data_IF_478819662502
#
_entry.id   IF_478819662502
#
_cell.length_a   1.000
_cell.length_b   1.000
_cell.length_c   1.000
_cell.angle_alpha   90.00
_cell.angle_beta   90.00
_cell.angle_gamma   90.00
#
_symmetry.space_group_name_H-M   'P 1'
#
loop_
_entity.id
_entity.type
_entity.pdbx_description
1 polymer ?
#
# COMPACT_ATOMS: atom_id res chain seq x y z
N UNK A 1 38.79 9.24 -18.28
CA UNK A 1 39.00 8.74 -19.67
C UNK A 1 38.83 7.21 -19.34
N UNK A 2 38.07 6.80 -20.06
CA UNK A 2 37.37 5.41 -20.10
C UNK A 2 37.63 5.75 -21.77
N UNK A 3 38.08 4.29 -22.58
CA UNK A 3 37.98 3.82 -23.86
C UNK A 3 36.78 3.86 -24.37
N UNK A 4 36.40 4.36 -25.66
CA UNK A 4 34.74 4.64 -26.02
C UNK A 4 34.35 3.57 -27.00
N UNK A 5 35.06 2.57 -27.25
CA UNK A 5 34.91 1.58 -28.11
C UNK A 5 33.80 -0.10 -28.00
N UNK A 6 32.89 -0.11 -26.50
CA UNK A 6 32.47 -1.09 -26.30
C UNK A 6 30.92 -1.17 -26.52
N UNK A 7 30.40 0.06 -26.56
CA UNK A 7 29.19 0.35 -26.06
C UNK A 7 27.99 0.04 -27.32
N UNK A 8 28.32 0.29 -28.65
CA UNK A 8 27.71 -0.42 -29.86
C UNK A 8 27.91 -1.49 -30.90
N UNK A 9 27.18 -2.05 -31.06
CA UNK A 9 27.58 -3.15 -32.11
C UNK A 9 27.91 -2.24 -33.46
N UNK A 10 29.19 -2.59 -34.49
CA UNK A 10 29.66 -2.18 -35.80
C UNK A 10 28.64 -1.97 -36.40
N UNK A 11 27.50 -1.74 -36.48
CA UNK A 11 26.34 -1.90 -37.67
C UNK A 11 25.76 -0.70 -37.19
N UNK A 12 25.94 0.21 -36.21
CA UNK A 12 24.64 1.11 -35.10
C UNK A 12 25.13 2.25 -34.95
N UNK A 13 24.39 3.29 -35.60
CA UNK A 13 24.87 4.93 -34.85
C UNK A 13 24.14 5.16 -33.38
N UNK A 14 25.35 5.91 -33.42
CA UNK A 14 25.48 6.29 -31.23
C UNK A 14 25.57 7.56 -31.05
N UNK A 15 24.36 7.88 -30.35
CA UNK A 15 23.95 9.84 -29.98
C UNK A 15 24.13 9.49 -28.57
N UNK A 16 24.80 11.10 -28.20
CA UNK A 16 24.88 10.92 -26.87
C UNK A 16 24.00 12.32 -26.45
N UNK A 17 23.10 11.73 -25.37
CA UNK A 17 22.27 12.97 -24.41
C UNK A 17 23.16 13.43 -23.37
N UNK A 18 23.40 14.68 -23.09
CA UNK A 18 23.66 15.99 -21.92
C UNK A 18 22.47 16.05 -21.06
N UNK A 19 22.09 15.20 -20.13
CA UNK A 19 21.60 15.99 -19.09
C UNK A 19 22.12 15.97 -17.32
N UNK A 20 22.28 17.66 -17.45
CA UNK A 20 22.76 17.48 -15.51
C UNK A 20 23.14 16.52 -14.98
N UNK A 21 24.99 15.99 -15.22
CA UNK A 21 25.53 15.28 -14.57
C UNK A 21 25.71 13.70 -15.07
N UNK A 22 24.94 13.46 -16.17
CA UNK A 22 24.80 12.02 -16.56
C UNK A 22 24.78 11.74 -18.23
N UNK A 23 25.72 10.99 -18.83
CA UNK A 23 26.29 10.91 -20.03
C UNK A 23 25.24 9.56 -20.66
N UNK A 24 24.17 9.48 -21.43
CA UNK A 24 23.42 8.56 -21.80
C UNK A 24 23.87 8.03 -22.94
N UNK A 25 24.05 6.74 -23.48
CA UNK A 25 24.13 6.35 -24.77
C UNK A 25 23.06 5.02 -25.19
N UNK A 26 22.70 5.55 -26.22
CA UNK A 26 21.47 4.81 -27.16
C UNK A 26 22.29 4.17 -28.52
N UNK A 27 21.84 3.06 -28.89
CA UNK A 27 22.16 2.78 -30.56
C UNK A 27 21.02 2.26 -31.51
N UNK A 28 21.59 3.13 -32.40
CA UNK A 28 19.90 2.90 -33.19
C UNK A 28 20.34 1.85 -34.77
N UNK A 29 19.61 1.41 -34.74
CA UNK A 29 19.72 0.32 -36.09
C UNK A 29 19.53 1.06 -37.42
N UNK A 30 20.70 1.89 -38.27
CA UNK A 30 19.75 2.72 -39.51
C UNK A 30 19.57 2.02 -40.50
N UNK A 31 18.56 1.92 -41.10
CA UNK A 31 17.70 1.59 -42.47
C UNK A 31 17.31 2.53 -42.95
N UNK A 32 18.08 2.63 -44.20
CA UNK A 32 18.10 3.18 -45.72
C UNK A 32 16.44 2.36 -46.63
N UNK A 33 15.42 3.59 -46.43
CA UNK A 33 14.94 3.06 -47.44
C UNK A 33 14.47 4.72 -48.67
N UNK A 34 14.81 4.60 -49.65
CA UNK A 34 14.13 5.63 -50.78
C UNK A 34 14.00 7.11 -49.98
N UNK A 35 15.01 7.36 -49.81
CA UNK A 35 14.92 9.11 -49.93
C UNK A 35 14.34 9.15 -47.77
N UNK A 36 14.53 8.39 -47.36
CA UNK A 36 14.32 8.95 -45.72
C UNK A 36 15.03 7.79 -44.10
N UNK A 37 15.52 8.77 -43.68
CA UNK A 37 16.27 7.94 -42.47
C UNK A 37 14.87 7.25 -41.55
N UNK A 38 15.40 6.71 -41.25
CA UNK A 38 13.82 5.90 -40.39
C UNK A 38 14.34 4.78 -38.95
N UNK A 39 14.33 5.28 -37.86
CA UNK A 39 15.39 4.71 -36.32
C UNK A 39 13.83 3.40 -36.42
N UNK A 40 14.46 2.44 -35.84
CA UNK A 40 13.39 0.99 -35.62
C UNK A 40 13.69 1.07 -34.33
N UNK A 41 12.94 1.02 -33.17
CA UNK A 41 13.62 1.19 -31.72
C UNK A 41 13.37 -0.35 -31.62
N UNK A 42 14.23 -1.41 -30.84
CA UNK A 42 14.15 -2.81 -30.95
C UNK A 42 12.64 -2.51 -29.53
N UNK A 43 11.49 -3.71 -30.65
CA UNK A 43 10.47 -4.15 -29.43
C UNK A 43 10.68 -4.85 -28.54
N UNK A 44 11.03 -3.83 -27.01
CA UNK A 44 11.80 -4.74 -25.92
C UNK A 44 10.49 -4.76 -25.15
N UNK A 45 10.27 -5.30 -24.15
CA UNK A 45 8.96 -6.23 -23.10
C UNK A 45 9.24 -5.02 -22.64
N UNK A 46 7.37 -4.75 -21.87
CA UNK A 46 7.11 -4.16 -21.06
C UNK A 46 7.47 -3.72 -19.60
N UNK A 47 8.52 -3.52 -19.26
CA UNK A 47 9.52 -2.55 -18.10
C UNK A 47 8.62 -1.58 -16.70
N UNK A 48 8.84 -1.63 -15.99
CA UNK A 48 8.36 -0.74 -14.87
C UNK A 48 8.66 0.31 -14.81
N UNK A 49 8.83 1.41 -16.14
CA UNK A 49 9.02 2.41 -16.39
C UNK A 49 7.57 3.45 -16.72
N UNK A 50 6.69 2.79 -17.11
CA UNK A 50 5.23 3.77 -17.37
C UNK A 50 4.09 3.99 -15.86
N UNK A 51 5.11 3.46 -14.81
CA UNK A 51 4.57 3.92 -13.08
C UNK A 51 5.01 5.11 -12.72
N UNK A 52 6.66 5.16 -13.09
CA UNK A 52 7.32 6.35 -12.79
C UNK A 52 7.17 8.00 -13.61
N UNK A 53 6.85 7.20 -15.40
CA UNK A 53 7.06 8.47 -16.32
C UNK A 53 5.47 9.56 -16.20
N UNK A 54 4.72 8.34 -15.78
CA UNK A 54 3.12 9.30 -15.93
C UNK A 54 3.00 10.18 -15.04
N UNK A 55 3.78 10.86 -13.80
CA UNK A 55 3.70 11.93 -13.02
C UNK A 55 4.47 12.86 -12.72
N UNK A 56 4.74 12.98 -14.37
CA UNK A 56 5.14 14.51 -14.22
C UNK A 56 4.12 15.46 -15.21
N UNK A 57 3.51 16.64 -14.43
CA UNK A 57 2.62 17.61 -15.15
C UNK A 57 3.64 18.37 -16.25
N UNK A 58 3.07 18.46 -17.17
CA UNK A 58 3.38 18.62 -18.32
C UNK A 58 3.37 20.69 -17.97
N UNK A 59 4.08 21.19 -18.36
CA UNK A 59 4.77 22.73 -17.93
C UNK A 59 3.65 23.63 -18.19
N UNK A 60 2.75 23.89 -17.77
CA UNK A 60 1.74 25.24 -17.95
C UNK A 60 2.38 26.40 -17.84
N UNK A 61 2.73 27.14 -18.45
CA UNK A 61 3.11 28.51 -18.39
C UNK A 61 2.01 29.68 -17.61
N UNK A 62 2.28 29.95 -16.74
CA UNK A 62 1.50 30.76 -15.91
C UNK A 62 1.41 31.97 -16.61
N UNK A 63 0.27 32.87 -16.06
CA UNK A 63 0.21 34.30 -16.62
C UNK A 63 0.94 34.99 -14.93
N UNK A 64 1.35 35.92 -14.94
CA UNK A 64 1.75 36.84 -14.07
C UNK A 64 0.81 37.37 -13.56
N UNK A 65 0.65 37.28 -11.78
CA UNK A 65 0.39 38.15 -10.94
C UNK A 65 -0.95 39.14 -11.43
N UNK A 66 -1.81 38.76 -10.36
CA UNK A 66 -2.53 39.70 -9.26
C UNK A 66 -2.71 39.09 -8.25
N UNK A 67 -2.23 39.98 -6.76
CA UNK A 67 -2.91 39.86 -5.32
C UNK A 67 -3.85 40.12 -5.27
N UNK A 68 -4.58 38.69 -4.65
CA UNK A 68 -5.51 38.76 -3.47
C UNK A 68 -5.50 37.40 -2.31
N UNK A 69 -6.03 37.75 -1.24
CA UNK A 69 -5.90 37.33 0.03
C UNK A 69 -6.81 35.90 -0.10
N UNK A 70 -6.12 34.81 0.62
CA UNK A 70 -7.53 33.69 0.73
C UNK A 70 -8.24 33.73 1.35
N UNK A 71 -9.20 34.24 0.80
CA UNK A 71 -11.22 33.73 1.75
C UNK A 71 -10.94 32.47 1.78
N UNK A 72 -10.97 31.83 2.90
CA UNK A 72 -11.64 30.77 3.35
C UNK A 72 -13.12 30.15 2.73
N UNK A 73 -13.36 29.43 2.14
CA UNK A 73 -14.78 28.88 1.67
C UNK A 73 -15.26 28.52 2.74
N UNK A 74 -16.38 29.02 3.43
CA UNK A 74 -17.44 28.43 4.39
C UNK A 74 -18.25 27.55 3.46
N UNK A 75 -18.85 26.53 4.26
CA UNK A 75 -19.79 26.09 4.69
C UNK A 75 -20.37 25.23 3.28
N UNK A 76 -19.60 23.87 3.45
CA UNK A 76 -20.75 22.84 2.56
C UNK A 76 -21.48 22.25 3.82
N UNK A 77 -23.25 22.83 3.98
CA UNK A 77 -24.25 22.67 4.08
C UNK A 77 -25.12 21.73 2.87
N UNK A 78 -25.71 20.58 3.12
CA UNK A 78 -26.38 19.94 2.30
C UNK A 78 -26.02 19.19 0.79
N UNK A 79 -24.98 18.52 0.88
CA UNK A 79 -24.86 17.81 -0.06
C UNK A 79 -24.63 15.97 0.12
N UNK A 80 -25.79 15.70 0.10
CA UNK A 80 -25.77 13.96 0.14
C UNK A 80 -25.22 13.66 -1.41
N UNK A 81 -24.35 13.53 -1.02
CA UNK A 81 -23.19 13.35 -2.34
C UNK A 81 -23.14 11.74 -2.64
N UNK A 82 -24.53 11.20 -3.05
CA UNK A 82 -24.57 10.10 -4.05
C UNK A 82 -23.00 9.27 -3.86
N UNK A 83 -22.54 8.03 -3.59
CA UNK A 83 -21.49 7.48 -3.51
C UNK A 83 -21.25 7.51 -5.14
N UNK A 84 -19.95 7.99 -5.54
CA UNK A 84 -19.65 7.86 -6.75
C UNK A 84 -18.93 6.22 -7.30
N UNK A 85 -19.54 5.43 -6.00
CA UNK A 85 -18.89 3.91 -6.62
C UNK A 85 -19.67 3.62 -7.98
N UNK A 86 -19.57 2.78 -8.42
CA UNK A 86 -20.23 1.99 -9.97
C UNK A 86 -20.49 0.85 -9.41
N UNK A 87 -21.69 0.08 -9.86
CA UNK A 87 -21.96 -1.06 -8.95
C UNK A 87 -20.75 -2.18 -9.60
N UNK A 88 -21.04 -3.09 -8.42
CA UNK A 88 -20.68 -4.90 -9.02
C UNK A 88 -20.34 -5.20 -10.34
N UNK A 89 -21.51 -5.16 -10.92
CA UNK A 89 -21.56 -5.84 -12.17
C UNK A 89 -21.31 -4.64 -13.09
N UNK A 90 -20.80 -3.34 -13.14
CA UNK A 90 -19.94 -2.14 -13.84
C UNK A 90 -18.37 -2.74 -14.00
N UNK A 91 -17.55 -3.08 -12.67
CA UNK A 91 -16.40 -3.11 -11.99
C UNK A 91 -16.10 -4.48 -12.54
N UNK A 92 -16.82 -5.22 -12.11
CA UNK A 92 -16.16 -7.09 -11.84
C UNK A 92 -15.66 -7.42 -13.44
N UNK A 93 -16.17 -7.08 -14.60
CA UNK A 93 -15.26 -7.39 -15.70
C UNK A 93 -14.04 -7.16 -15.98
N UNK A 94 -13.48 -5.58 -15.34
CA UNK A 94 -12.19 -5.47 -15.16
C UNK A 94 -11.03 -6.39 -14.03
N UNK A 95 -11.71 -7.01 -13.34
CA UNK A 95 -10.70 -8.34 -12.65
C UNK A 95 -11.28 -9.81 -12.43
N UNK A 96 -12.03 -9.67 -13.90
CA UNK A 96 -12.95 -10.86 -13.95
C UNK A 96 -12.15 -12.60 -13.79
N UNK A 97 -10.81 -11.91 -13.43
CA UNK A 97 -9.44 -13.10 -13.23
C UNK A 97 -9.49 -13.88 -11.71
N UNK A 98 -10.12 -12.48 -11.41
CA UNK A 98 -10.51 -13.04 -10.02
C UNK A 98 -11.71 -14.02 -9.57
N UNK A 99 -12.82 -13.33 -10.07
CA UNK A 99 -14.19 -14.51 -10.35
C UNK A 99 -14.36 -15.53 -10.82
N UNK A 100 -13.45 -15.66 -12.23
CA UNK A 100 -13.52 -16.95 -13.07
C UNK A 100 -12.77 -18.10 -11.99
N UNK A 101 -11.49 -17.54 -10.61
CA UNK A 101 -11.29 -18.74 -10.46
C UNK A 101 -11.30 -18.87 -8.83
N UNK A 102 -12.17 -17.99 -7.78
CA UNK A 102 -12.77 -17.83 -6.95
C UNK A 102 -13.87 -18.65 -6.92
N UNK A 103 -14.30 -19.29 -5.76
CA UNK A 103 -15.80 -20.39 -5.77
C UNK A 103 -16.81 -19.45 -5.86
N UNK A 104 -18.13 -18.99 -6.03
CA UNK A 104 -19.10 -18.33 -5.01
C UNK A 104 -18.93 -18.69 -3.67
N UNK A 105 -18.47 -20.11 -3.55
CA UNK A 105 -19.19 -20.55 -1.88
C UNK A 105 -17.80 -21.59 -1.29
N UNK A 106 -17.25 -20.97 -0.36
CA UNK A 106 -15.97 -21.94 0.40
C UNK A 106 -16.66 -22.70 0.82
N UNK A 107 -15.82 -23.87 1.00
CA UNK A 107 -15.78 -25.50 2.09
C UNK A 107 -16.09 -24.94 3.71
N UNK A 108 -17.06 -25.59 4.22
CA UNK A 108 -17.55 -25.19 5.58
C UNK A 108 -16.63 -26.03 6.31
N UNK A 109 -16.09 -26.78 5.85
CA UNK A 109 -15.15 -27.25 6.58
C UNK A 109 -14.32 -27.09 7.58
N UNK A 110 -13.35 -26.16 6.54
CA UNK A 110 -12.01 -25.10 7.03
C UNK A 110 -12.64 -23.69 7.55
N UNK A 111 -11.85 -22.93 8.71
CA UNK A 111 -12.13 -21.64 8.70
C UNK A 111 -11.65 -20.93 7.77
N UNK A 112 -10.82 -21.10 7.31
CA UNK A 112 -10.37 -20.55 6.01
C UNK A 112 -11.07 -20.18 5.10
N UNK A 113 -11.25 -19.83 4.22
CA UNK A 113 -11.56 -20.02 2.53
C UNK A 113 -11.00 -20.62 1.89
N UNK A 114 -11.51 -22.07 1.45
CA UNK A 114 -10.86 -22.76 0.66
C UNK A 114 -12.00 -23.24 0.13
N UNK A 115 -11.40 -24.07 -1.29
CA UNK A 115 -12.26 -25.09 -2.21
C UNK A 115 -10.77 -25.69 -2.60
N UNK A 116 -11.73 -26.88 -3.41
CA UNK A 116 -10.78 -27.88 -4.49
C UNK A 116 -10.47 -27.55 -5.77
N UNK A 117 -9.39 -27.60 -6.01
CA UNK A 117 -8.97 -27.27 -7.06
C UNK A 117 -8.63 -29.18 -7.72
N UNK A 118 -9.89 -29.17 -8.50
CA UNK A 118 -9.17 -31.02 -8.90
C UNK A 118 -9.16 -31.67 -7.58
N UNK A 119 -7.93 -32.03 -7.39
CA UNK A 119 -7.48 -32.79 -6.29
C UNK A 119 -6.37 -32.16 -4.92
N UNK A 120 -6.36 -30.46 -5.85
CA UNK A 120 -5.77 -29.23 -4.31
C UNK A 120 -6.29 -28.54 -3.85
N UNK A 121 -6.20 -28.87 -2.80
CA UNK A 121 -6.79 -27.81 -1.52
C UNK A 121 -6.12 -26.31 -1.64
N UNK A 122 -7.04 -25.88 -2.31
CA UNK A 122 -6.44 -24.19 -2.55
C UNK A 122 -7.21 -23.44 -0.63
N UNK A 123 -6.16 -22.74 -0.33
CA UNK A 123 -6.73 -21.37 1.12
C UNK A 123 -6.51 -20.26 0.14
N UNK A 124 -7.27 -19.14 0.61
CA UNK A 124 -6.69 -17.97 0.69
C UNK A 124 -6.97 -17.54 2.35
N UNK A 125 -6.32 -16.21 2.93
CA UNK A 125 -5.74 -15.81 4.08
C UNK A 125 -7.35 -15.63 5.00
N UNK A 126 -7.80 -16.09 6.12
CA UNK A 126 -9.07 -15.94 6.91
C UNK A 126 -8.95 -14.62 7.41
N UNK A 127 -7.55 -13.86 7.71
CA UNK A 127 -7.74 -11.95 8.12
C UNK A 127 -6.94 -11.46 7.36
N UNK A 128 -6.56 -10.25 7.48
CA UNK A 128 -5.87 -9.43 6.84
C UNK A 128 -5.66 -8.07 7.48
N UNK A 129 -4.32 -7.88 7.48
CA UNK A 129 -3.91 -6.78 8.28
C UNK A 129 -2.94 -5.70 7.93
N UNK A 130 -4.10 -5.11 7.09
CA UNK A 130 -4.06 -4.16 6.17
C UNK A 130 -3.46 -2.90 5.88
N UNK A 131 -2.86 -2.60 7.16
CA UNK A 131 -2.00 -1.65 7.14
C UNK A 131 -1.91 -0.90 8.71
N UNK A 132 -1.20 0.03 9.11
CA UNK A 132 -0.47 0.84 8.19
C UNK A 132 1.48 1.03 8.63
N UNK A 133 1.62 1.12 7.35
CA UNK A 133 3.38 1.33 7.17
C UNK A 133 3.52 2.59 8.39
N UNK A 134 4.46 1.94 9.18
CA UNK A 134 5.57 2.69 10.22
C UNK A 134 4.38 2.73 11.42
N UNK A 135 3.54 1.97 11.63
CA UNK A 135 2.45 1.68 12.77
C UNK A 135 2.51 0.65 13.69
N UNK A 136 3.79 0.04 13.34
CA UNK A 136 4.31 -1.33 14.14
C UNK A 136 3.33 -2.80 13.98
N UNK A 137 3.15 -2.93 12.43
CA UNK A 137 2.80 -3.46 11.53
C UNK A 137 3.54 -4.60 11.63
N UNK A 138 4.34 -4.71 11.60
CA UNK A 138 5.59 -6.23 11.64
C UNK A 138 5.28 -6.64 13.64
N UNK A 139 5.66 -5.74 14.14
CA UNK A 139 5.36 -6.39 15.37
C UNK A 139 3.90 -7.11 16.01
N UNK A 140 2.91 -6.41 15.82
CA UNK A 140 1.76 -6.77 15.58
C UNK A 140 1.78 -8.38 15.56
N UNK A 141 2.04 -8.22 13.77
CA UNK A 141 2.09 -10.06 12.85
C UNK A 141 3.00 -11.23 13.63
N UNK A 142 4.51 -10.25 14.49
CA UNK A 142 5.11 -11.42 15.05
C UNK A 142 4.09 -11.93 16.25
N UNK A 143 3.51 -11.04 17.03
CA UNK A 143 2.77 -11.37 17.92
C UNK A 143 1.73 -12.65 18.03
N UNK A 144 0.83 -12.07 16.65
CA UNK A 144 -0.60 -12.82 16.18
C UNK A 144 0.04 -13.82 16.06
N UNK A 145 1.02 -14.06 15.00
CA UNK A 145 1.24 -15.98 14.39
C UNK A 145 1.78 -16.43 15.60
N UNK A 146 2.23 -16.26 16.73
CA UNK A 146 2.21 -17.11 17.47
C UNK A 146 0.97 -17.60 18.64
N UNK A 147 0.44 -17.24 17.84
CA UNK A 147 -0.87 -18.16 18.73
C UNK A 147 -1.23 -19.73 18.03
N UNK A 148 -1.88 -20.69 18.77
CA UNK A 148 -1.62 -21.95 18.27
C UNK A 148 -2.32 -22.18 17.14
N UNK A 149 -3.48 -21.32 17.13
CA UNK A 149 -4.50 -21.54 15.48
C UNK A 149 -3.88 -20.80 14.50
N UNK A 150 -3.03 -19.77 14.48
CA UNK A 150 -2.45 -19.18 13.32
C UNK A 150 -1.56 -20.07 12.77
N UNK A 151 -0.97 -20.37 11.74
CA UNK A 151 -0.05 -20.95 10.90
C UNK A 151 0.91 -19.59 10.54
N UNK A 152 2.04 -19.81 10.62
CA UNK A 152 3.23 -18.92 10.74
C UNK A 152 3.51 -18.74 9.13
N UNK A 153 3.32 -17.57 8.27
CA UNK A 153 3.36 -17.56 6.86
C UNK A 153 4.01 -16.14 6.67
N UNK A 154 4.29 -15.95 5.17
CA UNK A 154 5.62 -14.64 5.07
C UNK A 154 4.35 -13.75 5.17
N UNK A 155 5.22 -12.37 5.75
CA UNK A 155 4.15 -11.21 5.81
C UNK A 155 4.27 -10.41 4.43
N UNK A 156 3.80 -9.37 4.19
CA UNK A 156 3.60 -8.86 2.95
C UNK A 156 3.51 -9.49 1.93
N UNK A 157 3.03 -10.18 1.66
CA UNK A 157 3.11 -10.85 -0.08
C UNK A 157 2.76 -9.57 -1.04
N UNK A 158 2.32 -8.62 -0.69
CA UNK A 158 2.28 -7.12 -1.61
C UNK A 158 1.12 -7.84 -3.03
N UNK A 159 0.78 -9.02 -3.14
CA UNK A 159 -0.37 -9.42 -4.05
C UNK A 159 -1.32 -8.63 -4.79
N UNK A 160 -2.24 -8.27 -3.69
CA UNK A 160 -3.33 -7.55 -4.19
C UNK A 160 -3.69 -5.69 -4.48
N UNK A 161 -2.07 -5.41 -4.23
CA UNK A 161 -2.05 -3.96 -4.38
C UNK A 161 -0.49 -4.64 -5.90
N UNK A 162 0.86 -3.87 -5.42
CA UNK A 162 1.62 -4.43 -6.02
C UNK A 162 1.85 -5.18 -6.40
N UNK A 163 2.11 -6.36 -6.47
CA UNK A 163 2.63 -7.17 -7.82
C UNK A 163 1.41 -7.81 -8.70
N UNK A 164 0.07 -7.90 -8.24
CA UNK A 164 -1.00 -7.81 -9.26
C UNK A 164 -1.05 -7.05 -10.12
N UNK A 165 -0.33 -6.05 -10.11
CA UNK A 165 -0.19 -4.91 -10.93
C UNK A 165 1.19 -4.49 -11.60
N UNK A 166 2.07 -5.66 -11.81
CA UNK A 166 3.25 -6.11 -12.59
C UNK A 166 4.37 -5.88 -11.10
N UNK A 167 4.67 -5.16 -9.95
CA UNK A 167 5.68 -5.36 -8.96
C UNK A 167 6.36 -6.52 -9.07
N UNK A 168 7.97 -6.33 -9.43
CA UNK A 168 8.53 -7.54 -9.70
C UNK A 168 9.78 -7.40 -8.77
N UNK A 169 10.27 -6.22 -7.87
CA UNK A 169 11.13 -6.28 -7.14
C UNK A 169 10.79 -7.12 -6.14
N UNK A 170 11.87 -8.17 -5.71
CA UNK A 170 12.26 -9.09 -4.66
C UNK A 170 12.02 -8.27 -3.29
N UNK A 171 10.74 -8.85 -2.89
CA UNK A 171 10.63 -8.25 -1.35
C UNK A 171 10.84 -9.01 -0.36
N UNK A 172 10.73 -8.81 1.30
CA UNK A 172 10.88 -9.35 2.01
C UNK A 172 10.31 -11.04 2.23
N UNK A 173 11.44 -12.02 2.51
CA UNK A 173 10.98 -13.22 2.16
C UNK A 173 11.88 -13.75 1.04
N UNK A 174 12.54 -12.82 0.00
CA UNK A 174 13.39 -13.24 -1.42
C UNK A 174 13.61 -14.84 -2.02
N UNK A 175 13.98 -15.51 -0.97
CA UNK A 175 13.95 -17.05 -1.03
C UNK A 175 12.57 -17.78 -1.74
N UNK A 176 11.83 -17.00 -0.61
CA UNK A 176 10.32 -17.98 -0.88
C UNK A 176 9.69 -17.38 -1.77
N UNK A 177 9.81 -16.24 -2.80
CA UNK A 177 9.22 -15.29 -3.66
C UNK A 177 9.79 -15.94 -4.80
N UNK A 178 11.53 -16.20 -5.36
CA UNK A 178 11.64 -17.35 -5.89
C UNK A 178 11.22 -18.70 -5.96
N UNK A 179 11.16 -19.07 -5.11
CA UNK A 179 10.82 -20.45 -4.91
C UNK A 179 9.26 -20.92 -5.72
N UNK A 180 8.51 -19.79 -5.33
CA UNK A 180 6.86 -19.47 -5.60
C UNK A 180 6.95 -18.99 -7.19
N UNK A 181 7.56 -18.57 -7.77
CA UNK A 181 7.83 -18.18 -8.90
C UNK A 181 8.23 -19.62 -10.28
N UNK A 182 9.33 -20.23 -9.73
CA UNK A 182 9.43 -21.66 -9.71
C UNK A 182 8.52 -22.75 -9.78
N UNK A 183 7.69 -22.43 -9.19
CA UNK A 183 6.47 -23.73 -8.63
C UNK A 183 5.15 -23.08 -9.94
N UNK A 184 5.32 -22.05 -9.77
CA UNK A 184 4.02 -20.93 -10.86
C UNK A 184 4.57 -21.45 -12.19
N UNK A 185 5.74 -21.66 -12.77
CA UNK A 185 5.80 -21.39 -13.78
C UNK A 185 6.42 -20.70 -14.56
N UNK A 186 6.28 -19.34 -14.15
CA UNK A 186 5.91 -17.84 -14.60
C UNK A 186 7.15 -17.38 -13.95
N UNK A 187 7.74 -15.92 -14.69
CA UNK A 187 9.00 -15.12 -14.18
C UNK A 187 8.42 -14.05 -13.74
N UNK A 188 7.01 -13.92 -13.49
CA UNK A 188 5.98 -12.60 -13.40
C UNK A 188 5.27 -13.13 -11.89
N UNK A 189 5.22 -12.09 -11.03
CA UNK A 189 4.34 -12.49 -9.79
C UNK A 189 2.90 -11.91 -9.76
N UNK A 190 2.39 -11.38 -10.70
CA UNK A 190 1.47 -10.85 -10.92
C UNK A 190 0.14 -11.62 -10.98
N UNK A 191 0.31 -12.87 -11.81
CA UNK A 191 -0.95 -14.29 -11.52
C UNK A 191 -1.45 -14.33 -10.44
N UNK A 192 -2.73 -14.46 -10.50
CA UNK A 192 -3.34 -15.19 -8.98
C UNK A 192 -2.96 -16.87 -8.69
N UNK A 193 -2.44 -17.64 -9.52
CA UNK A 193 -1.74 -18.47 -9.37
C UNK A 193 -0.56 -18.27 -8.11
N UNK A 194 0.09 -17.19 -8.60
CA UNK A 194 1.30 -17.70 -7.64
C UNK A 194 0.71 -16.64 -6.38
N UNK A 195 -0.32 -15.98 -5.62
CA UNK A 195 -0.69 -16.07 -4.75
C UNK A 195 -1.49 -16.97 -4.50
N UNK A 196 -2.20 -18.05 -4.87
CA UNK A 196 -2.43 -19.37 -4.23
C UNK A 196 -1.57 -20.26 -4.21
N UNK A 197 -0.28 -20.17 -4.86
CA UNK A 197 0.92 -21.04 -4.48
C UNK A 197 1.71 -20.66 -3.29
N UNK A 198 1.80 -19.10 -2.90
CA UNK A 198 2.28 -18.59 -1.91
C UNK A 198 1.79 -19.38 -0.51
N UNK A 199 -0.28 -19.37 -0.76
CA UNK A 199 -0.20 -20.13 0.42
C UNK A 199 -0.59 -21.74 1.06
N UNK A 200 -1.09 -22.10 -0.53
CA UNK A 200 -0.79 -23.94 -0.97
C UNK A 200 0.73 -24.07 -0.52
N UNK A 201 1.82 -23.72 -0.18
CA UNK A 201 3.24 -23.68 -0.07
C UNK A 201 3.12 -23.17 1.03
N UNK A 202 3.05 -22.85 1.67
CA UNK A 202 2.92 -22.40 3.49
C UNK A 202 2.23 -22.68 4.62
N UNK A 203 0.96 -23.22 3.97
CA UNK A 203 -0.18 -23.67 4.92
C UNK A 203 -0.66 -24.56 4.67
N UNK A 204 -0.94 -25.33 3.49
CA UNK A 204 -2.21 -26.44 2.64
C UNK A 204 -2.31 -27.40 3.88
N UNK A 205 -0.86 -27.74 3.69
CA UNK A 205 -0.58 -29.35 4.55
C UNK A 205 -0.70 -28.90 6.07
N UNK A 206 -0.84 -28.37 6.59
CA UNK A 206 -0.94 -28.04 7.99
C UNK A 206 -3.17 -27.91 8.57
N UNK A 207 -3.42 -26.92 7.27
CA UNK A 207 -4.88 -26.66 7.11
C UNK A 207 -5.74 -28.16 6.86
N UNK A 208 -5.17 -28.88 6.21
CA UNK A 208 -5.68 -30.27 5.55
C UNK A 208 -5.65 -30.88 6.88
N UNK A 209 -4.51 -31.13 7.82
CA UNK A 209 -4.80 -32.13 8.87
C UNK A 209 -5.59 -31.21 10.17
N UNK A 210 -5.35 -30.21 10.14
CA UNK A 210 -6.45 -29.38 11.25
C UNK A 210 -7.37 -27.91 11.03
N UNK A 211 -8.66 -28.14 10.26
CA UNK A 211 -9.19 -27.08 9.85
C UNK A 211 -9.49 -26.22 10.66
N UNK A 212 -8.90 -26.36 11.59
CA UNK A 212 -9.32 -25.15 12.89
C UNK A 212 -8.13 -24.42 12.66
N UNK A 213 -7.12 -24.47 11.67
CA UNK A 213 -5.79 -23.30 11.27
C UNK A 213 -6.10 -21.79 10.90
N UNK A 214 -5.47 -20.88 10.78
CA UNK A 214 -5.90 -20.19 9.98
C UNK A 214 -4.85 -19.22 9.86
N UNK A 215 -4.89 -18.88 8.56
CA UNK A 215 -3.92 -18.33 7.91
C UNK A 215 -4.09 -16.48 7.36
N UNK A 216 -3.59 -15.70 7.63
CA UNK A 216 -3.35 -14.07 7.53
C UNK A 216 -2.42 -13.93 6.27
N UNK A 217 -2.94 -12.71 6.00
CA UNK A 217 -2.14 -11.61 4.74
C UNK A 217 -1.53 -10.44 5.50
N UNK A 218 -1.08 -10.02 6.07
CA UNK A 218 -0.34 -8.80 6.67
C UNK A 218 0.42 -7.56 5.63
N UNK A 219 0.00 -7.65 4.19
CA UNK A 219 0.38 -6.31 3.60
C UNK A 219 0.14 -5.35 3.64
N UNK A 220 0.39 -4.13 4.24
CA UNK A 220 0.60 -2.71 4.28
C UNK A 220 -0.17 -2.11 2.96
N UNK A 221 -0.03 -2.73 2.28
CA UNK A 221 -0.42 -2.11 0.64
C UNK A 221 -1.41 -1.99 0.65
N UNK A 222 -2.33 -3.36 1.27
CA UNK A 222 -3.59 -3.56 1.32
C UNK A 222 -4.46 -2.70 1.68
N UNK A 223 -4.19 -1.58 2.39
CA UNK A 223 -5.17 -0.58 3.15
C UNK A 223 -5.67 0.69 2.38
N UNK A 224 -4.67 0.90 0.94
CA UNK A 224 -4.44 1.65 -0.10
C UNK A 224 -3.91 1.52 -1.35
N UNK A 225 -4.86 0.11 -1.50
CA UNK A 225 -4.64 -0.73 -2.66
C UNK A 225 -6.29 -0.33 -3.24
N UNK A 226 -6.05 -0.09 -4.88
CA UNK A 226 -6.83 -0.03 -5.78
C UNK A 226 -7.44 -1.07 -6.16
N UNK A 227 -9.21 -1.15 -6.88
CA UNK A 227 -9.23 -2.27 -7.44
C UNK A 227 -8.48 -2.51 -8.77
N UNK A 228 -8.22 -1.44 -9.78
CA UNK A 228 -7.80 -1.29 -11.05
C UNK A 228 -6.92 -0.21 -11.03
N UNK A 229 -5.53 -0.03 -11.54
CA UNK A 229 -4.56 0.80 -11.61
C UNK A 229 -4.57 1.72 -13.07
N UNK A 230 -5.30 1.04 -13.71
CA UNK A 230 -5.74 1.54 -15.03
C UNK A 230 -7.06 2.52 -15.23
N UNK A 231 -7.83 2.53 -13.96
CA UNK A 231 -9.21 3.07 -14.03
C UNK A 231 -9.67 4.62 -14.47
N UNK A 232 -8.16 4.81 -14.76
CA UNK A 232 -8.63 6.61 -15.63
C UNK A 232 -8.52 6.26 -17.21
N UNK A 233 -8.00 5.54 -17.43
CA UNK A 233 -8.27 4.71 -19.04
C UNK A 233 -9.68 3.97 -19.19
N UNK A 234 -9.95 3.01 -18.24
CA UNK A 234 -11.26 2.27 -18.45
C UNK A 234 -12.47 3.34 -18.02
N UNK A 235 -12.45 4.12 -16.90
CA UNK A 235 -13.24 5.15 -16.64
C UNK A 235 -12.99 6.82 -16.63
N UNK A 236 -12.78 7.13 -17.51
CA UNK A 236 -12.10 8.52 -18.44
C UNK A 236 -13.71 9.37 -17.70
N UNK A 237 -14.33 9.49 -17.33
CA UNK A 237 -15.87 10.32 -16.76
C UNK A 237 -15.44 10.54 -14.95
N UNK A 238 -14.65 9.65 -14.85
CA UNK A 238 -15.05 9.36 -13.37
C UNK A 238 -13.69 10.73 -13.12
N UNK A 239 -13.86 11.14 -11.46
CA UNK A 239 -13.07 11.96 -10.55
C UNK A 239 -12.69 11.21 -9.94
N UNK A 240 -12.59 10.45 -9.58
CA UNK A 240 -12.11 9.19 -8.79
C UNK A 240 -12.28 7.84 -8.71
N UNK A 241 -11.16 7.46 -8.25
CA UNK A 241 -11.25 5.75 -8.25
C UNK A 241 -12.67 5.48 -7.98
N UNK A 242 -13.46 4.02 -9.02
CA UNK A 242 -14.66 4.23 -9.40
C UNK A 242 -14.84 2.84 -8.23
N UNK A 243 -14.01 2.02 -8.06
CA UNK A 243 -13.60 0.99 -6.97
C UNK A 243 -12.35 1.14 -6.66
N UNK A 244 -12.23 0.53 -5.16
CA UNK A 244 -11.15 0.16 -4.43
C UNK A 244 -10.83 -1.42 -4.23
N UNK A 245 -9.83 -1.89 -3.45
CA UNK A 245 -9.94 -3.05 -3.57
C UNK A 245 -10.44 -3.56 -2.29
N UNK A 246 -10.94 -3.06 -1.04
CA UNK A 246 -11.53 -3.37 -0.08
C UNK A 246 -13.13 -3.86 -0.96
N UNK A 247 -13.74 -3.29 -1.89
CA UNK A 247 -14.91 -3.36 -2.86
C UNK A 247 -14.53 -5.24 -3.69
N UNK A 248 -13.56 -5.49 -3.98
CA UNK A 248 -13.00 -6.21 -4.71
C UNK A 248 -12.56 -7.91 -3.98
N UNK A 249 -12.40 -7.25 -2.52
CA UNK A 249 -11.90 -7.93 -1.70
C UNK A 249 -13.68 -8.88 -0.65
N UNK A 250 -14.36 -7.65 -0.60
CA UNK A 250 -15.64 -7.56 -0.17
C UNK A 250 -16.63 -9.02 -1.28
N UNK A 251 -16.18 -8.34 -2.00
CA UNK A 251 -17.47 -9.15 -3.55
C UNK A 251 -16.75 -10.95 -2.99
N UNK A 252 -15.34 -11.11 -3.18
CA UNK A 252 -14.84 -12.36 -3.23
C UNK A 252 -14.90 -12.98 -1.88
N UNK A 253 -14.55 -12.26 -1.08
CA UNK A 253 -14.47 -12.80 0.43
C UNK A 253 -15.46 -11.85 1.65
N UNK A 254 -16.74 -11.64 1.76
CA UNK A 254 -17.54 -10.75 2.16
C UNK A 254 -17.32 -11.37 3.97
N UNK A 255 -16.79 -12.26 4.71
CA UNK A 255 -16.16 -12.42 5.48
C UNK A 255 -15.15 -12.26 6.30
N UNK A 256 -14.03 -12.12 5.73
CA UNK A 256 -12.75 -11.64 5.95
C UNK A 256 -13.04 -10.54 6.78
N UNK A 257 -11.74 -11.41 8.23
CA UNK A 257 -11.58 -10.53 8.75
C UNK A 257 -10.51 -9.26 8.79
N UNK A 258 -11.05 -8.04 8.76
CA UNK A 258 -9.38 -6.85 8.63
C UNK A 258 -9.49 -6.53 9.75
N UNK A 259 -8.15 -6.32 10.24
CA UNK A 259 -7.39 -5.48 11.04
C UNK A 259 -6.12 -4.71 10.64
N UNK A 260 -6.44 -3.17 11.47
CA UNK A 260 -5.89 -2.24 10.90
C UNK A 260 -4.71 -1.78 12.03
N UNK A 261 -2.86 -1.46 11.84
CA UNK A 261 -2.89 -0.37 13.21
C UNK A 261 -2.55 0.73 12.75
N UNK A 262 -3.22 2.07 13.20
CA UNK A 262 -2.87 3.27 13.52
C UNK A 262 -1.94 3.73 14.29
N UNK A 263 -0.85 4.67 14.13
CA UNK A 263 -0.23 5.89 14.98
C UNK A 263 -0.22 6.74 14.63
N UNK A 264 -0.27 8.17 15.46
CA UNK A 264 -0.36 9.40 15.18
C UNK A 264 0.46 10.08 14.14
N UNK A 265 -0.35 10.46 12.97
CA UNK A 265 0.05 10.43 11.97
C UNK A 265 1.40 11.59 12.09
N UNK A 266 1.41 12.51 12.75
CA UNK A 266 2.49 13.44 12.36
C UNK A 266 3.96 12.91 12.87
N UNK A 267 3.88 11.90 13.94
CA UNK A 267 4.78 10.87 14.42
C UNK A 267 5.14 9.81 13.72
N UNK A 268 4.15 9.17 12.39
CA UNK A 268 4.39 8.61 11.32
C UNK A 268 4.78 9.11 10.09
N UNK A 269 4.88 10.50 9.85
CA UNK A 269 5.37 11.14 8.64
C UNK A 269 6.95 11.33 9.60
N UNK A 270 6.86 11.43 10.75
CA UNK A 270 8.61 11.68 11.09
C UNK A 270 9.07 10.94 11.84
N UNK A 271 8.45 9.35 11.58
CA UNK A 271 9.53 8.20 11.28
C UNK A 271 9.77 7.92 10.63
N UNK A 272 8.84 8.32 9.19
CA UNK A 272 9.22 8.02 7.98
C UNK A 272 10.44 8.89 7.31
N UNK A 273 10.54 9.87 7.49
CA UNK A 273 11.57 10.71 7.33
C UNK A 273 12.68 10.58 8.01
N UNK A 274 12.93 9.56 9.24
CA UNK A 274 13.80 9.37 9.97
C UNK A 274 14.79 7.72 9.42
N UNK A 275 13.62 6.82 8.28
CA UNK A 275 14.35 5.47 7.92
C UNK A 275 14.85 5.91 6.37
N UNK A 276 14.93 7.25 6.08
CA UNK A 276 15.58 7.69 4.70
C UNK A 276 16.76 7.14 4.97
N UNK A 277 17.39 6.04 4.19
CA UNK A 277 18.56 5.24 4.11
C UNK A 277 19.70 6.00 3.54
N UNK A 278 19.26 7.39 2.05
CA UNK A 278 19.73 7.98 1.24
C UNK A 278 19.95 8.89 1.75
N UNK A 279 19.98 10.25 2.73
CA UNK A 279 19.68 10.66 3.90
C UNK A 279 21.40 10.76 4.72
N UNK A 280 22.42 10.49 3.99
CA UNK A 280 23.73 10.97 5.08
C UNK A 280 23.73 11.80 6.14
N UNK A 281 22.62 13.17 5.94
CA UNK A 281 22.68 14.25 7.09
C UNK A 281 21.07 14.15 7.19
N UNK A 282 20.36 13.96 8.17
CA UNK A 282 19.17 13.79 8.48
C UNK A 282 18.92 15.24 9.63
N UNK A 283 18.23 15.87 9.48
CA UNK A 283 18.49 17.61 10.21
C UNK A 283 16.73 17.59 10.47
N UNK A 284 15.79 18.09 11.59
CA UNK A 284 15.13 18.78 11.90
C UNK A 284 14.84 19.76 10.78
N UNK A 285 15.65 20.58 10.54
CA UNK A 285 15.55 21.74 9.45
C UNK A 285 15.08 21.53 8.19
N UNK A 286 16.13 20.13 7.71
CA UNK A 286 15.91 19.60 6.39
C UNK A 286 14.24 18.97 6.38
N UNK A 287 13.81 18.41 7.38
CA UNK A 287 11.91 17.85 7.54
C UNK A 287 11.21 19.20 7.56
N UNK A 288 11.44 19.78 8.56
CA UNK A 288 10.81 21.13 8.03
C UNK A 288 10.49 21.40 6.27
N UNK A 289 11.74 21.50 5.41
CA UNK A 289 11.64 22.43 4.03
C UNK A 289 11.11 20.63 3.44
N UNK A 290 11.63 19.65 3.38
CA UNK A 290 10.30 18.86 3.17
C UNK A 290 9.25 18.68 3.29
N UNK A 291 8.70 19.17 4.94
CA UNK A 291 6.80 18.96 4.56
C UNK A 291 6.77 20.69 3.89
N UNK A 292 7.02 21.55 4.18
CA UNK A 292 6.51 22.96 3.36
C UNK A 292 6.68 22.39 1.63
N UNK A 293 7.32 21.75 1.45
CA UNK A 293 7.51 20.99 0.10
C UNK A 293 6.19 20.40 -0.36
N UNK A 294 5.81 19.45 0.35
CA UNK A 294 4.58 18.11 0.72
C UNK A 294 3.47 18.68 0.76
N UNK A 295 3.28 19.66 1.74
CA UNK A 295 2.14 20.52 1.62
C UNK A 295 1.81 21.62 0.35
N UNK A 296 2.58 22.18 -0.06
CA UNK A 296 2.86 22.84 -1.63
C UNK A 296 1.80 21.81 -2.69
N UNK A 297 2.72 20.78 -2.83
CA UNK A 297 2.27 19.32 -3.68
C UNK A 297 1.24 19.28 -3.62
N UNK A 298 0.48 19.09 -2.70
CA UNK A 298 -1.08 18.46 -1.88
C UNK A 298 -1.84 19.56 -2.06
N UNK A 299 -1.67 21.00 -1.78
CA UNK A 299 -2.50 22.00 -2.17
C UNK A 299 -2.55 22.21 -3.54
N UNK A 300 -1.22 22.01 -4.50
CA UNK A 300 -1.84 21.55 -6.18
C UNK A 300 -2.24 20.43 -6.74
N UNK A 301 -2.33 19.59 -6.07
CA UNK A 301 -3.00 18.52 -6.96
C UNK A 301 -4.36 18.75 -6.11
N UNK A 302 -4.63 19.23 -4.86
CA UNK A 302 -6.26 19.34 -4.48
C UNK A 302 -6.65 20.29 -5.25
N UNK A 303 -5.86 21.59 -5.73
CA UNK A 303 -6.76 21.99 -6.39
C UNK A 303 -7.05 21.84 -8.19
N UNK A 304 -6.90 20.81 -8.18
CA UNK A 304 -6.86 20.96 -9.64
C UNK A 304 -7.85 19.25 -9.47
N UNK A 305 -7.80 18.26 -8.31
CA UNK A 305 -8.27 16.98 -8.28
C UNK A 305 -9.15 16.70 -7.02
N UNK A 306 -9.65 16.28 -6.34
CA UNK A 306 -10.18 15.60 -5.06
C UNK A 306 -9.12 15.38 -4.25
N UNK A 307 -9.14 14.96 -2.93
CA UNK A 307 -8.40 15.06 -1.91
C UNK A 307 -8.51 12.89 -2.00
N UNK A 308 -9.64 12.60 -2.26
CA UNK A 308 -9.51 10.98 -2.47
C UNK A 308 -8.54 10.26 -4.00
N UNK A 309 -8.87 11.35 -5.14
CA UNK A 309 -7.97 10.93 -6.07
C UNK A 309 -6.41 10.95 -5.57
N UNK A 310 -5.81 12.60 -4.73
CA UNK A 310 -4.28 12.54 -4.69
C UNK A 310 -3.93 11.60 -3.62
N UNK A 311 -4.72 11.26 -2.75
CA UNK A 311 -4.37 10.23 -2.18
C UNK A 311 -4.46 8.63 -2.07
N UNK A 312 -5.06 8.32 -3.50
CA UNK A 312 -4.68 7.46 -4.15
C UNK A 312 -3.85 7.03 -5.04
N UNK A 313 -3.68 8.21 -5.72
CA UNK A 313 -2.69 8.05 -7.42
C UNK A 313 -1.70 8.34 -6.45
N UNK A 314 -0.81 9.24 -5.43
CA UNK A 314 0.36 9.55 -4.38
C UNK A 314 0.34 8.06 -3.83
N UNK A 315 -0.44 7.89 -2.96
CA UNK A 315 -0.64 7.02 -1.72
C UNK A 315 -0.22 5.18 -1.59
N UNK A 316 -0.97 5.17 -3.21
CA UNK A 316 -1.25 3.72 -3.24
C UNK A 316 0.18 3.42 -3.88
N UNK A 317 1.49 3.92 -4.74
CA UNK A 317 2.45 3.23 -5.49
C UNK A 317 3.40 2.64 -4.73
N UNK A 318 4.23 2.14 -5.10
CA UNK A 318 5.57 1.13 -4.22
C UNK A 318 6.48 2.26 -3.83
N UNK A 319 6.50 3.37 -4.48
CA UNK A 319 7.53 4.01 -4.47
C UNK A 319 7.63 4.88 -3.02
N UNK A 320 8.78 5.00 -2.33
CA UNK A 320 8.97 5.18 -0.79
C UNK A 320 9.44 6.64 -0.55
N UNK A 321 8.59 7.73 -1.92
CA UNK A 321 8.95 8.81 -1.62
C UNK A 321 7.71 9.37 -0.32
N UNK A 322 8.51 10.59 0.34
CA UNK A 322 7.86 11.62 1.11
C UNK A 322 6.21 11.62 1.12
N UNK A 323 5.99 11.89 -0.09
CA UNK A 323 5.08 12.51 -0.61
C UNK A 323 3.53 11.41 -0.58
N UNK A 324 4.11 10.30 -0.86
CA UNK A 324 3.40 8.82 -0.30
C UNK A 324 2.58 9.04 0.61
N UNK A 325 4.16 9.23 1.59
CA UNK A 325 3.62 9.05 2.92
C UNK A 325 2.48 10.20 3.67
N UNK A 326 2.55 11.60 3.38
CA UNK A 326 1.70 12.58 3.65
C UNK A 326 0.45 11.75 3.74
N UNK A 327 -0.03 11.77 2.72
CA UNK A 327 -1.50 11.47 2.09
C UNK A 327 -1.91 10.02 2.83
N UNK A 328 -0.44 8.76 2.59
CA UNK A 328 -0.80 7.73 3.93
C UNK A 328 -0.58 7.89 5.29
N UNK A 329 -0.31 8.83 5.73
CA UNK A 329 -1.06 9.52 7.13
C UNK A 329 -2.36 9.83 7.25
N UNK A 330 -3.34 10.27 6.15
CA UNK A 330 -4.76 10.61 6.04
C UNK A 330 -5.41 9.37 6.36
N UNK A 331 -5.65 8.89 7.61
CA UNK A 331 -6.45 7.22 7.24
C UNK A 331 -7.53 7.15 7.02
N UNK A 332 -8.55 8.73 6.87
CA UNK A 332 -9.97 8.85 6.93
C UNK A 332 -9.79 8.49 5.68
N UNK A 333 -8.99 8.62 4.60
CA UNK A 333 -9.46 8.89 3.24
C UNK A 333 -9.14 7.25 2.59
N UNK A 334 -8.52 6.34 3.05
CA UNK A 334 -8.27 4.88 3.04
C UNK A 334 -9.41 4.21 3.69
N UNK A 335 -9.83 3.73 5.02
CA UNK A 335 -10.48 3.54 6.35
C UNK A 335 -11.82 3.59 5.52
N UNK A 336 -12.25 4.77 5.36
CA UNK A 336 -14.12 4.87 4.77
C UNK A 336 -13.98 4.32 3.85
N UNK A 337 -13.16 3.88 2.92
CA UNK A 337 -13.60 2.53 1.44
C UNK A 337 -13.73 0.83 2.56
N UNK A 338 -13.01 0.84 3.34
CA UNK A 338 -13.29 -0.38 3.97
C UNK A 338 -14.62 -0.78 4.83
N UNK A 339 -15.03 0.51 5.93
CA UNK A 339 -16.25 0.38 6.37
C UNK A 339 -17.27 0.93 5.44
N UNK A 340 -17.20 1.47 3.88
CA UNK A 340 -18.21 0.98 3.20
C UNK A 340 -18.19 -0.16 2.65
N UNK A 341 -17.38 -1.14 2.55
CA UNK A 341 -17.37 -2.41 2.03
C UNK A 341 -17.71 -3.67 3.24
N UNK A 342 -17.34 -3.40 4.42
CA UNK A 342 -17.15 -4.68 5.41
C UNK A 342 -17.99 -3.67 6.44
N UNK A 343 -18.41 -2.60 6.44
CA UNK A 343 -18.98 -2.22 7.70
C UNK A 343 -17.94 -1.78 9.04
N UNK A 344 -18.29 -1.20 9.86
CA UNK A 344 -17.45 -0.81 10.92
C UNK A 344 -16.96 -2.32 11.94
N UNK A 345 -18.11 -2.75 12.19
CA UNK A 345 -17.99 -4.10 12.69
C UNK A 345 -17.22 -4.60 12.40
N UNK A 346 -17.00 -5.07 11.19
CA UNK A 346 -15.81 -5.66 10.78
C UNK A 346 -15.02 -5.43 10.34
N UNK A 347 -14.36 -4.55 10.89
CA UNK A 347 -12.77 -3.96 10.83
C UNK A 347 -12.37 -3.43 12.18
N UNK A 348 -11.17 -4.22 12.92
CA UNK A 348 -10.85 -3.91 14.09
C UNK A 348 -9.64 -3.09 14.23
N UNK A 349 -9.64 -1.48 14.66
CA UNK A 349 -8.54 -0.89 14.45
C UNK A 349 -7.75 -1.04 15.51
N UNK A 350 -6.69 -0.96 15.73
CA UNK A 350 -5.91 -0.98 16.82
C UNK A 350 -5.15 0.74 16.45
N UNK A 351 -4.69 1.51 18.10
CA UNK A 351 -3.46 2.30 17.56
C UNK A 351 -2.00 2.16 18.32
N UNK A 352 -1.34 2.38 17.65
CA UNK A 352 0.58 2.00 17.81
C UNK A 352 0.65 2.47 19.58
N UNK A 353 0.27 3.64 20.31
CA UNK A 353 -0.01 4.43 21.48
C UNK A 353 -0.76 3.11 22.33
N UNK A 354 -1.62 2.52 22.57
CA UNK A 354 -2.24 1.94 22.60
C UNK A 354 -1.59 0.03 23.07
N UNK A 355 -1.53 -0.58 21.62
CA UNK A 355 -0.20 -1.44 21.85
C UNK A 355 0.83 -1.59 22.37
N UNK A 356 1.12 0.22 22.84
CA UNK A 356 2.65 -0.07 23.21
C UNK A 356 2.07 0.06 24.80
N UNK A 357 1.29 0.64 25.29
CA UNK A 357 0.92 0.58 26.58
C UNK A 357 0.29 -0.36 27.35
N UNK A 358 -0.18 -0.97 26.36
CA UNK A 358 -1.00 -2.49 26.95
C UNK A 358 -1.39 -3.53 26.04
N UNK A 359 -0.13 -4.08 26.06
CA UNK A 359 -0.20 -4.83 24.87
C UNK A 359 -0.64 -6.17 25.43
N UNK A 360 -1.14 -6.67 25.92
CA UNK A 360 -1.84 -7.55 26.39
C UNK A 360 -3.46 -7.62 26.29
N UNK A 361 -3.93 -6.79 26.95
CA UNK A 361 -5.07 -6.50 26.40
C UNK A 361 -5.76 -6.03 25.18
N UNK A 362 -4.68 -5.56 23.92
CA UNK A 362 -4.36 -5.45 22.67
C UNK A 362 -4.48 -6.67 22.13
N UNK A 363 -3.63 -7.42 22.59
CA UNK A 363 -3.51 -8.77 21.89
C UNK A 363 -4.74 -9.32 22.01
N UNK A 364 -5.11 -9.83 23.50
CA UNK A 364 -6.94 -10.56 23.61
C UNK A 364 -8.24 -9.74 22.81
N UNK A 365 -8.11 -8.47 22.47
CA UNK A 365 -8.84 -7.92 21.79
C UNK A 365 -8.38 -8.22 20.33
N UNK A 366 -7.82 -8.56 19.53
CA UNK A 366 -7.23 -8.83 18.36
C UNK A 366 -7.83 -10.15 18.15
N UNK A 367 -7.23 -11.13 18.94
CA UNK A 367 -7.46 -12.81 19.32
C UNK A 367 -8.89 -13.23 19.33
N UNK A 368 -9.97 -12.22 20.06
CA UNK A 368 -11.42 -12.10 20.08
C UNK A 368 -11.97 -11.83 18.76
N UNK A 369 -11.50 -10.88 17.83
CA UNK A 369 -11.95 -9.80 16.98
C UNK A 369 -11.83 -11.13 15.74
N UNK A 370 -10.57 -12.00 15.54
CA UNK A 370 -10.44 -12.48 14.68
C UNK A 370 -11.23 -14.57 15.42
N UNK A 371 -11.80 -14.55 15.91
CA UNK A 371 -12.57 -15.55 16.70
C UNK A 371 -12.04 -16.76 17.02
N UNK A 372 -10.67 -16.53 17.24
CA UNK A 372 -9.38 -17.26 18.01
C UNK A 372 -9.88 -17.71 19.23
N UNK A 373 -9.21 -19.43 19.68
CA UNK A 373 -9.59 -19.92 21.38
C UNK A 373 -9.09 -18.59 21.90
N UNK A 374 -9.68 -18.40 23.29
CA UNK A 374 -8.79 -17.71 23.77
C UNK A 374 -7.85 -17.82 25.13
N UNK A 375 -6.60 -17.21 24.75
CA UNK A 375 -5.47 -17.51 25.25
C UNK A 375 -5.43 -17.27 27.06
N UNK A 376 -4.72 -18.36 28.03
CA UNK A 376 -4.19 -18.09 29.15
C UNK A 376 -3.43 -16.71 29.61
N UNK A 377 -3.66 -16.09 30.51
CA UNK A 377 -3.06 -14.83 31.02
C UNK A 377 -1.37 -14.74 30.69
N UNK A 378 -1.09 -16.15 31.49
CA UNK A 378 0.29 -16.57 31.06
C UNK A 378 1.08 -16.79 30.04
N UNK A 379 0.39 -16.81 28.58
CA UNK A 379 0.39 -17.38 27.02
C UNK A 379 0.69 -16.03 26.66
N UNK A 380 -0.62 -15.07 27.27
CA UNK A 380 -0.69 -13.77 26.35
C UNK A 380 0.85 -12.81 27.09
N UNK A 381 1.23 -12.79 28.06
CA UNK A 381 2.48 -12.20 28.97
C UNK A 381 3.52 -12.68 27.75
N UNK A 382 3.77 -14.08 27.48
CA UNK A 382 4.93 -14.91 27.01
C UNK A 382 5.21 -13.92 25.29
N UNK A 383 4.18 -14.18 24.68
CA UNK A 383 3.76 -13.81 23.69
C UNK A 383 4.47 -12.13 23.51
N UNK A 384 3.34 -11.65 24.55
CA UNK A 384 3.63 -9.65 24.23
C UNK A 384 4.88 -9.31 24.67
N UNK A 385 5.45 -10.00 25.71
CA UNK A 385 7.01 -10.21 26.28
C UNK A 385 8.18 -10.28 25.45
N UNK A 386 7.50 -10.76 24.27
CA UNK A 386 8.61 -10.74 22.50
C UNK A 386 9.43 -9.51 22.25
N UNK A 387 10.81 -9.63 22.13
CA UNK A 387 11.25 -8.79 21.53
C UNK A 387 10.50 -7.73 20.46
N UNK A 388 10.13 -6.47 20.50
CA UNK A 388 9.64 -5.52 19.74
C UNK A 388 10.64 -5.70 18.12
N UNK A 389 9.58 -5.80 17.33
CA UNK A 389 10.15 -6.09 15.81
C UNK A 389 10.19 -4.99 15.15
N UNK A 390 10.85 -4.66 13.68
CA UNK A 390 11.13 -3.56 12.94
C UNK A 390 11.37 -2.81 13.59
N UNK A 391 12.36 -2.24 14.52
CA UNK A 391 12.72 -1.15 15.55
C UNK A 391 13.62 -0.40 14.75
N UNK A 392 13.45 0.97 14.43
CA UNK A 392 14.26 1.98 13.75
C UNK A 392 15.44 2.74 15.18
N UNK A 393 16.43 1.19 15.08
CA UNK A 393 17.50 1.67 16.00
C UNK A 393 17.96 2.65 15.82
N UNK A 394 18.47 2.81 14.23
CA UNK A 394 19.45 4.07 14.26
C UNK A 394 18.77 5.44 13.80
N UNK A 395 17.54 5.48 14.14
CA UNK A 395 16.95 6.58 14.63
C UNK A 395 16.83 6.83 16.29
N UNK A 396 16.75 5.86 17.13
CA UNK A 396 16.79 6.18 18.62
C UNK A 396 18.06 6.65 18.41
N UNK A 397 19.32 6.13 18.19
CA UNK A 397 20.67 6.67 18.93
C UNK A 397 20.84 7.79 18.06
N UNK A 398 20.34 8.45 16.81
CA UNK A 398 20.35 9.78 16.32
C UNK A 398 19.79 11.19 17.48
N UNK A 399 18.77 10.66 18.11
CA UNK A 399 18.43 11.35 19.24
C UNK A 399 18.29 13.08 18.76
N UNK A 400 17.15 13.32 17.92
CA UNK A 400 17.09 14.23 16.82
C UNK A 400 15.41 14.25 16.94
N UNK A 401 14.91 15.76 16.76
CA UNK A 401 13.41 15.92 17.13
C UNK A 401 13.14 16.79 16.37
N UNK A 402 12.08 16.66 15.61
CA UNK A 402 11.50 17.62 15.01
C UNK A 402 11.39 19.04 15.46
N UNK A 403 11.52 20.18 14.82
CA UNK A 403 11.22 21.58 15.33
C UNK A 403 9.61 21.36 16.02
N UNK A 404 9.53 22.33 17.03
CA UNK A 404 7.77 22.85 17.43
C UNK A 404 6.94 23.32 16.61
N UNK A 405 7.53 23.98 16.08
CA UNK A 405 6.63 24.92 14.93
C UNK A 405 6.21 24.02 14.11
N UNK A 406 7.22 22.77 13.54
CA UNK A 406 6.87 22.07 12.16
C UNK A 406 6.28 20.83 12.79
N UNK A 407 6.06 20.54 14.16
CA UNK A 407 4.93 19.51 14.84
C UNK A 407 3.54 20.26 14.79
N UNK A 408 3.39 21.30 15.31
CA UNK A 408 2.03 22.62 15.09
C UNK A 408 1.69 22.86 13.86
N UNK A 409 2.34 23.14 12.73
CA UNK A 409 1.82 22.90 11.56
C UNK A 409 1.40 21.44 10.53
N UNK A 410 2.13 20.37 11.11
CA UNK A 410 1.15 18.96 10.80
C UNK A 410 0.38 18.82 11.58
N UNK A 411 0.24 19.02 12.49
CA UNK A 411 -0.79 19.09 13.78
C UNK A 411 -1.94 19.34 12.90
N UNK A 412 -2.27 20.96 12.63
CA UNK A 412 -3.01 21.28 11.81
C UNK A 412 -3.55 21.20 11.06
N UNK A 413 -3.01 20.35 9.98
CA UNK A 413 -2.93 19.83 8.48
C UNK A 413 -4.01 18.61 8.67
N UNK A 414 -3.33 17.60 9.95
CA UNK A 414 -3.80 16.53 10.05
C UNK A 414 -5.21 16.50 10.78
N UNK A 415 -5.70 17.43 12.04
CA UNK A 415 -6.73 17.66 12.71
C UNK A 415 -8.21 17.64 11.77
N UNK A 416 -8.20 18.27 10.88
CA UNK A 416 -9.88 18.25 10.24
C UNK A 416 -9.71 16.67 10.10
N UNK A 417 -8.57 15.72 9.08
CA UNK A 417 -8.94 14.25 8.70
C UNK A 417 -9.15 13.46 10.09
N UNK A 418 -8.11 13.69 10.83
CA UNK A 418 -8.04 13.32 12.68
C UNK A 418 -10.22 13.37 13.01
N UNK A 419 -10.47 14.15 12.86
CA UNK A 419 -11.88 14.76 13.13
C UNK A 419 -12.91 13.56 12.57
N UNK A 420 -12.65 13.54 10.83
CA UNK A 420 -13.47 12.51 10.18
C UNK A 420 -13.10 11.25 10.57
N UNK A 421 -11.77 10.82 10.58
CA UNK A 421 -11.49 9.56 11.31
C UNK A 421 -11.63 8.86 12.54
N UNK A 422 -12.34 9.83 13.73
CA UNK A 422 -12.88 9.35 14.91
C UNK A 422 -14.24 9.70 14.57
N UNK A 423 -14.81 9.94 13.50
CA UNK A 423 -16.31 10.04 13.81
C UNK A 423 -16.56 8.86 12.63
N UNK A 424 -16.17 8.60 11.53
CA UNK A 424 -16.29 6.99 10.74
C UNK A 424 -15.89 6.10 12.07
N UNK A 425 -15.14 6.17 13.10
CA UNK A 425 -14.23 5.16 13.83
C UNK A 425 -15.24 5.26 15.43
N UNK A 426 -16.26 6.18 15.08
CA UNK A 426 -16.86 6.56 16.79
C UNK A 426 -16.36 6.45 17.42
N UNK A 427 -14.77 6.87 17.67
CA UNK A 427 -13.81 6.41 18.99
C UNK A 427 -13.07 8.07 18.90
N UNK A 428 -13.29 9.12 20.18
CA UNK A 428 -12.37 9.95 20.20
C UNK A 428 -10.46 9.79 20.28
N UNK A 429 -10.35 8.77 20.63
CA UNK A 429 -8.88 8.18 20.71
C UNK A 429 -8.48 8.46 19.57
N UNK A 430 -8.47 8.95 18.36
CA UNK A 430 -8.28 9.24 17.05
C UNK A 430 -8.30 10.46 16.54
N UNK A 431 -8.78 11.40 17.36
CA UNK A 431 -8.31 12.89 17.35
C UNK A 431 -6.70 13.02 17.60
N UNK A 432 -5.92 12.02 18.45
CA UNK A 432 -4.54 12.07 18.81
C UNK A 432 -4.28 13.27 19.83
N UNK A 433 -5.66 13.92 20.32
CA UNK A 433 -5.46 15.21 21.25
C UNK A 433 -5.00 16.85 20.44
N UNK A 434 -5.07 16.56 19.27
CA UNK A 434 -5.07 17.95 18.05
C UNK A 434 -6.36 17.72 17.37
#
# INVERSE_FOLDING_TARGET
>A
MLRHEELCPKTEAMLFFFASSLVFVMCYKLLWNDNHLTFKTPVAHLTSEKLSLRFRPERVVLPSNTSSNPTIPSSDTNSSAVSEKIPVSVWKPYVKELFDRFPENFSSRYLNPCWEEGTTLRCVPYFYQIGSFKCGTTDLWDKIVQHPQVVTVAKEPHWWAWRRFGFKDTPIHRQLVLKIRRITGNEDDHALQWYLNLFSHEATTRIQSNPRLVIGDASISTLWGLGDYEWEQHFPDKRNPPFFLADVLHALQPTAKITVILRDPVEKLWTTYLLDQWKRHLTPKKFHFHWQMLHKESVQCESLNTPTYCAFMHGSTADLSLKNYLYQGIYYLYLKEWVNAYGLENIHVLRLEDWKATPIAELASVIKYLELDPLPMKTLKAITNRATQNVNVRAKKRNITMFTSTRTELQNFYRPWNKKLAELLKDPKYLWDY
#
